data_IF_794272242582
#
_entry.id   IF_794272242582
#
_cell.length_a   1.000
_cell.length_b   1.000
_cell.length_c   1.000
_cell.angle_alpha   90.00
_cell.angle_beta   90.00
_cell.angle_gamma   90.00
#
_symmetry.space_group_name_H-M   'P 1'
#
loop_
_entity.id
_entity.type
_entity.pdbx_description
1 polymer ?
#
# COMPACT_ATOMS: atom_id res chain seq x y z
N UNK A 1 -1.92 1.70 -12.98
CA UNK A 1 -2.18 2.16 -11.89
C UNK A 1 -2.29 0.72 -10.73
N UNK A 2 -1.86 0.60 -10.42
CA UNK A 2 -2.02 -1.26 -9.76
C UNK A 2 -2.99 -1.57 -8.46
N UNK A 3 -3.74 -2.28 -8.18
CA UNK A 3 -4.37 -2.68 -6.63
C UNK A 3 -2.87 -4.03 -5.97
N UNK A 4 -2.30 -3.23 -5.23
CA UNK A 4 -1.39 -3.80 -4.35
C UNK A 4 -2.18 -3.97 -2.36
N UNK A 5 -1.60 -5.47 -2.15
CA UNK A 5 -1.43 -5.77 -0.88
C UNK A 5 -0.14 -5.49 -0.14
N UNK A 6 -0.27 -5.50 1.34
CA UNK A 6 1.00 -5.54 1.87
C UNK A 6 1.47 -7.12 1.83
N UNK A 7 2.50 -7.52 1.80
CA UNK A 7 3.25 -8.67 1.93
C UNK A 7 3.27 -9.03 3.52
N UNK A 8 2.93 -10.41 3.62
CA UNK A 8 2.59 -11.46 4.74
C UNK A 8 3.52 -10.84 6.03
N UNK A 9 4.99 -10.75 5.67
CA UNK A 9 6.11 -10.37 6.64
C UNK A 9 5.73 -8.81 7.21
N UNK A 10 5.46 -7.68 6.49
CA UNK A 10 5.15 -6.55 6.97
C UNK A 10 3.56 -6.59 7.37
N UNK A 11 2.48 -7.08 7.27
CA UNK A 11 1.42 -7.55 7.70
C UNK A 11 1.68 -8.18 9.44
N UNK A 12 2.52 -8.75 9.71
CA UNK A 12 2.81 -9.05 10.73
C UNK A 12 3.90 -8.06 12.00
N UNK A 13 4.09 -7.10 11.38
CA UNK A 13 4.69 -6.30 12.14
C UNK A 13 3.81 -5.34 13.23
N UNK A 14 3.46 -5.22 14.71
CA UNK A 14 2.54 -4.77 14.98
C UNK A 14 2.18 -3.17 14.74
N UNK A 15 3.14 -2.05 14.54
CA UNK A 15 3.31 -0.99 14.42
C UNK A 15 2.42 -0.89 12.72
N UNK A 16 2.91 -1.75 11.84
CA UNK A 16 2.25 -2.09 10.83
C UNK A 16 0.86 -1.86 10.75
N UNK A 17 0.04 -2.97 11.57
CA UNK A 17 -1.21 -3.14 11.97
C UNK A 17 -2.03 -2.28 12.67
N UNK A 18 -1.32 -1.30 13.18
CA UNK A 18 -1.94 0.08 13.92
C UNK A 18 -1.87 0.95 12.94
N UNK A 19 -1.13 0.94 11.79
CA UNK A 19 -1.03 2.23 10.90
C UNK A 19 -2.65 2.12 9.99
N UNK A 20 -3.16 3.28 9.55
CA UNK A 20 -4.68 3.32 9.55
C UNK A 20 -4.70 2.84 7.85
N UNK A 21 -3.58 2.73 6.94
CA UNK A 21 -3.51 2.44 5.69
C UNK A 21 -3.92 0.60 5.62
N UNK A 22 -3.43 0.09 7.20
CA UNK A 22 -3.38 -1.48 7.22
C UNK A 22 -5.19 -2.01 7.24
N UNK A 23 -5.71 -1.07 7.61
CA UNK A 23 -7.56 -1.17 7.39
C UNK A 23 -8.43 -0.97 6.39
N UNK A 24 -7.78 -0.13 5.61
CA UNK A 24 -8.01 -0.08 4.36
C UNK A 24 -7.47 -0.40 2.95
N UNK A 25 -6.72 -1.67 3.37
CA UNK A 25 -6.30 -2.52 2.11
C UNK A 25 -7.92 -3.07 1.25
N UNK A 26 -7.10 -3.66 0.19
CA UNK A 26 -6.00 -3.22 -0.65
C UNK A 26 -5.85 -2.00 -1.10
N UNK A 27 -4.58 -1.85 -1.00
CA UNK A 27 -4.43 -0.28 -2.10
C UNK A 27 -4.46 -0.07 -3.53
N UNK A 28 -4.41 1.17 -3.84
CA UNK A 28 -4.27 1.51 -5.23
C UNK A 28 -2.45 1.94 -5.22
N UNK A 29 -2.16 2.02 -5.68
CA UNK A 29 -0.61 2.36 -6.29
C UNK A 29 -0.55 3.37 -7.59
N UNK A 30 -0.07 5.03 -7.17
CA UNK A 30 -0.45 5.69 -7.76
C UNK A 30 1.03 6.23 -8.71
N UNK A 31 2.37 5.73 -7.42
CA UNK A 31 3.48 5.75 -8.17
C UNK A 31 4.13 6.56 -6.74
N UNK A 32 5.62 6.21 -7.30
CA UNK A 32 6.95 7.07 -6.63
C UNK A 32 6.72 8.43 -6.65
N UNK A 33 6.99 8.83 -5.29
CA UNK A 33 7.28 10.39 -4.79
C UNK A 33 8.26 10.67 -5.34
N UNK A 34 8.15 11.63 -6.63
CA UNK A 34 9.69 12.59 -6.78
C UNK A 34 10.51 13.24 -6.11
N UNK A 35 11.94 12.94 -5.96
CA UNK A 35 12.72 13.25 -4.60
C UNK A 35 12.66 12.16 -3.30
N UNK A 36 11.60 11.03 -3.30
CA UNK A 36 11.61 10.48 -2.02
C UNK A 36 11.87 8.69 -2.84
N UNK A 37 12.89 8.14 -3.26
CA UNK A 37 13.15 6.97 -3.70
C UNK A 37 12.62 6.26 -2.62
N UNK A 38 12.14 4.89 -3.34
CA UNK A 38 11.47 3.98 -2.40
C UNK A 38 10.19 3.62 -1.83
N UNK A 39 9.45 5.36 -1.91
CA UNK A 39 8.12 5.90 -1.42
C UNK A 39 7.10 5.92 -2.52
N UNK A 40 5.94 5.63 -1.97
CA UNK A 40 4.73 6.02 -3.15
C UNK A 40 3.86 6.84 -2.15
N UNK A 41 2.75 6.55 -3.21
CA UNK A 41 1.48 7.05 -3.19
C UNK A 41 0.36 6.24 -3.06
N UNK A 42 -0.43 5.95 -2.42
CA UNK A 42 -1.32 5.07 -2.44
C UNK A 42 -2.65 5.76 -1.90
N UNK A 43 -3.66 4.83 -2.40
CA UNK A 43 -4.95 5.25 -1.69
C UNK A 43 -5.73 4.08 -1.44
N UNK A 44 -6.50 4.11 -0.65
CA UNK A 44 -7.23 3.29 0.21
C UNK A 44 -8.21 2.99 -1.11
N UNK A 45 -8.40 1.62 -1.77
CA UNK A 45 -9.23 1.50 -2.68
C UNK A 45 -10.99 1.77 -2.42
N UNK A 46 -11.63 1.12 -1.42
CA UNK A 46 -13.17 1.60 -1.26
C UNK A 46 -13.15 3.08 -0.30
N UNK A 47 -12.10 3.67 0.26
CA UNK A 47 -12.35 4.75 1.08
C UNK A 47 -11.89 6.12 0.56
N UNK A 48 -10.96 5.65 -0.62
CA UNK A 48 -10.13 6.97 -1.43
C UNK A 48 -9.59 7.57 -0.58
N UNK A 49 -8.90 7.11 0.71
CA UNK A 49 -8.06 7.81 1.96
C UNK A 49 -6.94 8.00 0.75
N UNK A 50 -5.74 8.59 0.85
CA UNK A 50 -4.29 8.91 0.41
C UNK A 50 -3.77 8.77 1.19
N UNK A 51 -2.58 7.70 1.03
CA UNK A 51 -1.31 7.37 2.19
C UNK A 51 -0.42 8.20 1.11
N UNK A 52 0.70 9.04 1.54
CA UNK A 52 2.48 9.38 0.93
C UNK A 52 3.24 8.66 2.23
N UNK A 53 4.28 8.10 1.12
CA UNK A 53 5.50 7.88 2.30
C UNK A 53 5.54 6.21 2.45
N UNK A 54 4.86 5.80 2.23
CA UNK A 54 5.05 4.24 2.90
C UNK A 54 5.64 3.96 1.75
N UNK A 55 6.62 2.31 2.01
CA UNK A 55 7.77 2.03 1.29
C UNK A 55 6.91 0.92 0.56
N UNK A 56 7.58 1.72 -0.95
CA UNK A 56 7.12 0.32 -2.29
C UNK A 56 7.40 -1.02 -2.11
N UNK A 57 8.69 -1.15 -1.49
CA UNK A 57 8.70 -3.01 -1.33
C UNK A 57 7.70 -3.41 -0.46
N UNK A 58 7.37 -3.29 0.43
CA UNK A 58 6.63 -3.92 1.54
C UNK A 58 5.03 -4.20 0.39
N UNK A 59 4.85 -3.80 -0.22
CA UNK A 59 3.59 -3.98 -0.88
C UNK A 59 3.81 -4.96 -1.96
N UNK A 60 2.94 -6.04 -2.80
CA UNK A 60 2.99 -6.47 -3.76
C UNK A 60 1.62 -6.34 -4.62
N UNK A 61 2.10 -6.21 -6.05
CA UNK A 61 0.79 -6.23 -6.71
C UNK A 61 -0.39 -7.62 -7.09
N UNK A 62 -1.67 -7.50 -6.83
CA UNK A 62 -2.26 -8.28 -7.15
C UNK A 62 -2.56 -8.27 -8.29
N UNK A 63 -2.90 -9.80 -9.13
CA UNK A 63 -3.33 -9.86 -10.34
C UNK A 63 -4.89 -10.01 -10.47
N UNK A 64 -5.26 -10.02 -11.31
CA UNK A 64 -6.70 -10.09 -11.40
C UNK A 64 -7.48 -11.25 -10.82
N UNK A 65 -6.69 -12.67 -10.72
CA UNK A 65 -7.34 -13.89 -10.39
C UNK A 65 -7.44 -13.09 -8.37
N UNK A 66 -6.77 -12.23 -8.01
CA UNK A 66 -6.92 -12.39 -6.72
C UNK A 66 -7.63 -11.13 -6.25
N UNK A 67 -8.91 -10.65 -7.41
CA UNK A 67 -9.93 -9.51 -7.26
C UNK A 67 -11.22 -9.70 -7.04
#
# INVERSE_FOLDING_TARGET
MSLVKLKEKWAADPAIKKAPYFKDQPLIFFGEIPNMPEHGVFAGQRSGKLYSGLHIFQFTELSEDDT
#
